data_IF_854321477905
#
_entry.id   IF_854321477905
#
_cell.length_a   1.000
_cell.length_b   1.000
_cell.length_c   1.000
_cell.angle_alpha   90.00
_cell.angle_beta   90.00
_cell.angle_gamma   90.00
#
_symmetry.space_group_name_H-M   'P 1'
#
loop_
_entity.id
_entity.type
_entity.pdbx_description
1 polymer ?
2 non-polymer ?
3 non-polymer ?
4 water ?
#
# COMPACT_ATOMS: atom_id res chain seq x y z
N UNK A 11 -8.17 9.71 19.59
CA UNK A 11 -7.05 9.51 18.67
C UNK A 11 -7.52 9.69 17.23
N UNK A 12 -8.80 9.41 17.00
CA UNK A 12 -9.39 9.42 15.67
C UNK A 12 -9.99 10.79 15.39
N UNK A 13 -9.54 11.45 14.35
CA UNK A 13 -10.01 12.80 14.07
C UNK A 13 -11.17 12.77 13.10
N UNK A 14 -12.13 13.65 13.34
CA UNK A 14 -13.30 13.70 12.49
C UNK A 14 -12.95 14.41 11.19
N UNK A 15 -13.40 13.85 10.08
CA UNK A 15 -13.28 14.52 8.80
C UNK A 15 -14.68 14.94 8.40
N UNK A 16 -15.00 16.23 8.43
CA UNK A 16 -16.41 16.60 8.29
C UNK A 16 -16.93 16.32 6.90
N UNK A 17 -16.14 16.58 5.86
CA UNK A 17 -16.57 16.37 4.49
C UNK A 17 -15.50 15.63 3.71
N UNK A 18 -15.93 14.66 2.92
CA UNK A 18 -15.03 13.91 2.07
C UNK A 18 -14.96 14.59 0.72
N UNK A 19 -13.80 14.50 0.09
CA UNK A 19 -13.66 14.91 -1.29
C UNK A 19 -14.12 13.81 -2.24
N UNK A 20 -13.92 14.07 -3.52
CA UNK A 20 -14.30 13.10 -4.53
C UNK A 20 -13.64 11.73 -4.26
N UNK A 21 -14.44 10.68 -4.46
CA UNK A 21 -13.95 9.32 -4.34
C UNK A 21 -13.07 8.97 -5.53
N UNK A 22 -12.05 8.16 -5.27
CA UNK A 22 -11.08 7.81 -6.29
C UNK A 22 -10.69 6.35 -6.12
N UNK A 23 -10.18 5.74 -7.21
CA UNK A 23 -9.55 4.44 -7.10
C UNK A 23 -10.55 3.32 -6.95
N UNK A 24 -10.06 2.16 -6.54
CA UNK A 24 -10.87 0.95 -6.65
C UNK A 24 -10.44 -0.21 -5.75
N UNK A 25 -9.79 0.06 -4.63
CA UNK A 25 -9.29 -1.05 -3.79
C UNK A 25 -10.40 -1.80 -3.07
N UNK A 26 -10.17 -3.09 -2.81
CA UNK A 26 -11.26 -3.84 -2.18
C UNK A 26 -11.37 -3.60 -0.68
N UNK A 27 -10.31 -3.14 -0.02
CA UNK A 27 -10.34 -3.07 1.44
C UNK A 27 -10.93 -1.75 1.90
N UNK A 28 -10.64 -0.66 1.18
CA UNK A 28 -11.00 0.68 1.60
C UNK A 28 -11.59 1.44 0.42
N UNK A 29 -12.45 2.38 0.73
CA UNK A 29 -12.88 3.39 -0.22
C UNK A 29 -12.08 4.66 0.05
N UNK A 30 -11.53 5.24 -1.01
CA UNK A 30 -10.52 6.27 -0.93
C UNK A 30 -11.14 7.57 -1.47
N UNK A 31 -11.02 8.64 -0.69
CA UNK A 31 -11.56 9.95 -1.05
C UNK A 31 -10.46 11.02 -1.08
N UNK A 32 -10.47 11.90 -2.07
CA UNK A 32 -9.57 13.04 -2.04
C UNK A 32 -9.80 13.80 -0.76
N UNK A 33 -8.72 14.23 -0.13
CA UNK A 33 -8.79 14.93 1.13
C UNK A 33 -9.09 16.39 0.85
N UNK A 34 -10.18 16.90 1.43
CA UNK A 34 -10.52 18.30 1.26
C UNK A 34 -9.61 19.20 2.07
N UNK A 35 -8.75 18.62 2.91
CA UNK A 35 -7.91 19.41 3.80
C UNK A 35 -6.49 19.54 3.30
N UNK A 36 -5.99 18.59 2.48
CA UNK A 36 -4.64 18.64 1.90
C UNK A 36 -4.66 17.83 0.60
N UNK A 37 -4.55 18.49 -0.57
CA UNK A 37 -4.68 17.74 -1.83
C UNK A 37 -3.58 16.70 -2.01
N UNK A 38 -2.52 16.76 -1.22
CA UNK A 38 -1.55 15.68 -1.26
C UNK A 38 -2.04 14.42 -0.54
N UNK A 39 -3.20 14.47 0.09
CA UNK A 39 -3.62 13.36 0.91
C UNK A 39 -4.98 12.83 0.45
N UNK A 40 -5.32 11.66 1.01
CA UNK A 40 -6.63 11.08 0.75
C UNK A 40 -7.11 10.40 2.02
N UNK A 41 -8.42 10.26 2.11
CA UNK A 41 -9.08 9.68 3.27
C UNK A 41 -9.46 8.26 2.91
N UNK A 42 -8.90 7.27 3.62
CA UNK A 42 -9.09 5.86 3.26
C UNK A 42 -9.87 5.16 4.36
N UNK A 43 -11.12 4.82 4.06
CA UNK A 43 -12.12 4.36 5.03
C UNK A 43 -12.46 2.90 4.74
N UNK A 44 -12.38 2.06 5.77
CA UNK A 44 -12.68 0.64 5.61
C UNK A 44 -14.09 0.39 5.10
N UNK A 45 -14.20 -0.49 4.10
CA UNK A 45 -15.48 -0.93 3.57
C UNK A 45 -16.07 -1.95 4.53
N UNK A 46 -17.37 -2.22 4.43
CA UNK A 46 -17.97 -3.23 5.32
C UNK A 46 -17.25 -4.56 5.19
N UNK A 47 -17.08 -5.23 6.32
CA UNK A 47 -16.65 -6.61 6.27
C UNK A 47 -15.17 -6.79 6.05
N UNK A 48 -14.39 -5.71 6.00
CA UNK A 48 -12.99 -5.86 5.62
C UNK A 48 -12.01 -6.02 6.79
N UNK A 49 -12.46 -5.83 8.04
CA UNK A 49 -11.56 -5.92 9.18
C UNK A 49 -11.73 -7.22 9.95
N UNK A 50 -12.47 -8.18 9.38
CA UNK A 50 -12.65 -9.45 10.04
C UNK A 50 -13.33 -9.26 11.37
N UNK A 51 -12.84 -9.97 12.37
CA UNK A 51 -13.45 -9.87 13.69
C UNK A 51 -12.79 -8.79 14.53
N UNK A 52 -11.71 -8.20 14.02
CA UNK A 52 -11.02 -7.07 14.64
C UNK A 52 -11.85 -5.80 14.40
N UNK A 53 -12.08 -4.97 15.42
CA UNK A 53 -12.81 -3.71 15.19
C UNK A 53 -12.03 -2.74 14.31
N UNK A 54 -12.77 -1.90 13.60
CA UNK A 54 -12.11 -1.14 12.55
C UNK A 54 -11.10 -0.15 13.12
N UNK A 55 -11.38 0.37 14.33
CA UNK A 55 -10.46 1.32 14.96
C UNK A 55 -9.12 0.66 15.25
N UNK A 56 -9.15 -0.55 15.82
CA UNK A 56 -7.90 -1.29 16.07
C UNK A 56 -7.16 -1.55 14.78
N UNK A 57 -7.89 -1.96 13.74
CA UNK A 57 -7.27 -2.24 12.46
C UNK A 57 -6.60 -1.00 11.88
N UNK A 58 -7.27 0.15 11.95
CA UNK A 58 -6.66 1.37 11.45
C UNK A 58 -5.40 1.70 12.23
N UNK A 59 -5.46 1.57 13.56
CA UNK A 59 -4.28 1.86 14.38
C UNK A 59 -3.12 0.94 14.04
N UNK A 60 -3.41 -0.34 13.81
CA UNK A 60 -2.37 -1.28 13.44
C UNK A 60 -1.74 -0.92 12.09
N UNK A 61 -2.53 -0.44 11.13
CA UNK A 61 -1.97 -0.07 9.84
C UNK A 61 -1.09 1.17 9.96
N UNK A 62 -1.57 2.21 10.65
CA UNK A 62 -0.77 3.40 10.87
C UNK A 62 0.56 3.05 11.52
N UNK A 63 0.55 2.34 12.66
CA UNK A 63 1.81 1.98 13.29
C UNK A 63 2.72 1.19 12.36
N UNK A 64 2.15 0.20 11.65
CA UNK A 64 2.99 -0.67 10.85
C UNK A 64 3.60 0.10 9.69
N UNK A 65 2.81 1.00 9.09
CA UNK A 65 3.33 1.87 8.05
C UNK A 65 4.51 2.67 8.57
N UNK A 66 4.37 3.24 9.78
CA UNK A 66 5.45 4.03 10.36
C UNK A 66 6.65 3.15 10.74
N UNK A 67 6.43 1.94 11.24
CA UNK A 67 7.58 1.08 11.48
C UNK A 67 8.32 0.80 10.18
N UNK A 68 7.58 0.43 9.11
CA UNK A 68 8.24 0.15 7.84
C UNK A 68 8.95 1.40 7.31
N UNK A 69 8.31 2.56 7.40
CA UNK A 69 8.96 3.77 6.94
C UNK A 69 10.26 3.99 7.68
N UNK A 70 10.23 3.85 9.00
CA UNK A 70 11.45 4.01 9.80
C UNK A 70 12.52 3.00 9.45
N UNK A 71 12.15 1.80 9.00
CA UNK A 71 13.15 0.79 8.67
C UNK A 71 13.69 0.99 7.27
N UNK A 72 13.16 1.99 6.53
CA UNK A 72 13.68 2.30 5.22
C UNK A 72 12.90 1.76 4.04
N UNK A 73 11.82 1.03 4.29
CA UNK A 73 11.00 0.52 3.21
C UNK A 73 10.27 1.68 2.52
N UNK A 74 9.99 1.56 1.22
CA UNK A 74 9.12 2.56 0.58
C UNK A 74 7.66 2.24 0.92
N UNK A 75 6.91 3.24 1.40
CA UNK A 75 5.54 3.02 1.82
C UNK A 75 4.65 4.12 1.25
N UNK A 76 3.36 3.82 1.23
CA UNK A 76 2.31 4.80 1.12
C UNK A 76 2.15 5.38 2.52
N UNK A 77 2.80 6.50 2.77
CA UNK A 77 2.83 7.03 4.11
C UNK A 77 1.42 7.26 4.65
N UNK A 78 1.27 7.15 5.97
CA UNK A 78 0.01 7.33 6.64
C UNK A 78 0.18 8.41 7.69
N UNK A 79 -0.84 9.26 7.89
CA UNK A 79 -0.62 10.50 8.63
C UNK A 79 -1.47 10.65 9.86
N UNK A 80 -2.69 10.12 9.86
CA UNK A 80 -3.62 10.37 10.94
C UNK A 80 -4.75 9.36 10.84
N UNK A 81 -5.27 8.98 12.01
CA UNK A 81 -6.45 8.13 12.12
C UNK A 81 -7.66 9.02 11.98
N UNK A 82 -8.59 8.62 11.13
CA UNK A 82 -9.73 9.49 10.87
C UNK A 82 -11.02 8.70 10.97
N UNK A 83 -12.11 9.44 11.19
CA UNK A 83 -13.44 8.91 11.03
C UNK A 83 -14.33 9.95 10.36
N UNK A 84 -15.34 9.46 9.66
CA UNK A 84 -16.35 10.26 8.97
C UNK A 84 -17.67 9.53 9.13
N UNK A 85 -18.64 10.16 9.79
CA UNK A 85 -19.91 9.50 10.18
C UNK A 85 -19.49 8.21 10.89
N UNK A 86 -20.01 7.05 10.51
CA UNK A 86 -19.59 5.83 11.18
C UNK A 86 -18.45 5.06 10.54
N UNK A 87 -17.82 5.61 9.49
CA UNK A 87 -16.69 5.00 8.80
C UNK A 87 -15.37 5.37 9.49
N UNK A 88 -14.38 4.50 9.35
CA UNK A 88 -13.13 4.62 10.09
C UNK A 88 -11.99 4.33 9.14
N UNK A 89 -10.88 5.05 9.28
CA UNK A 89 -9.74 4.79 8.43
C UNK A 89 -8.51 5.60 8.77
N UNK A 90 -7.71 5.85 7.75
CA UNK A 90 -6.43 6.50 7.85
C UNK A 90 -6.37 7.57 6.78
N UNK A 91 -5.71 8.68 7.08
CA UNK A 91 -5.35 9.67 6.09
C UNK A 91 -3.97 9.31 5.55
N UNK A 92 -3.83 9.28 4.23
CA UNK A 92 -2.65 8.72 3.59
C UNK A 92 -2.21 9.61 2.43
N UNK A 93 -0.96 9.44 2.03
CA UNK A 93 -0.50 10.06 0.80
C UNK A 93 -1.41 9.62 -0.34
N UNK A 94 -1.73 10.56 -1.22
CA UNK A 94 -2.51 10.27 -2.41
C UNK A 94 -1.55 9.94 -3.53
N UNK A 95 -1.69 8.74 -4.12
CA UNK A 95 -0.83 8.29 -5.19
C UNK A 95 -1.63 8.40 -6.48
N UNK A 96 -1.41 9.48 -7.22
CA UNK A 96 -2.13 9.70 -8.46
C UNK A 96 -1.90 8.54 -9.41
N UNK A 97 -2.98 8.05 -10.00
CA UNK A 97 -2.92 7.01 -11.03
C UNK A 97 -2.22 5.75 -10.51
N UNK A 98 -2.39 5.45 -9.25
CA UNK A 98 -1.73 4.28 -8.70
C UNK A 98 -2.23 3.01 -9.39
N UNK A 99 -1.34 2.06 -9.60
CA UNK A 99 -1.71 0.69 -9.96
C UNK A 99 -1.68 -0.15 -8.69
N UNK A 100 -2.71 -0.93 -8.49
CA UNK A 100 -2.77 -1.82 -7.33
C UNK A 100 -2.06 -3.12 -7.70
N UNK A 101 -1.09 -3.54 -6.87
CA UNK A 101 -0.36 -4.76 -7.18
C UNK A 101 -1.31 -5.93 -7.37
N UNK A 102 -2.45 -5.96 -6.67
CA UNK A 102 -3.34 -7.11 -6.79
C UNK A 102 -3.88 -7.24 -8.19
N UNK A 103 -4.26 -6.12 -8.81
CA UNK A 103 -4.74 -6.19 -10.18
C UNK A 103 -3.67 -6.74 -11.09
N UNK A 104 -2.41 -6.33 -10.88
CA UNK A 104 -1.34 -6.81 -11.75
C UNK A 104 -1.24 -8.32 -11.68
N UNK A 105 -1.03 -8.85 -10.47
CA UNK A 105 -0.76 -10.28 -10.33
C UNK A 105 -1.98 -11.11 -10.68
N UNK A 106 -3.19 -10.58 -10.48
CA UNK A 106 -4.39 -11.28 -10.92
C UNK A 106 -4.70 -11.03 -12.39
N UNK A 107 -3.84 -10.31 -13.10
CA UNK A 107 -4.03 -10.07 -14.53
C UNK A 107 -5.40 -9.41 -14.81
N UNK A 108 -5.86 -8.52 -13.93
CA UNK A 108 -6.96 -7.62 -14.23
C UNK A 108 -6.48 -6.30 -14.84
N UNK A 109 -5.23 -5.92 -14.59
CA UNK A 109 -4.54 -4.81 -15.26
C UNK A 109 -3.09 -5.19 -15.47
N UNK A 110 -2.45 -4.55 -16.45
CA UNK A 110 -1.07 -4.84 -16.81
C UNK A 110 -0.19 -3.62 -16.55
N UNK A 111 1.07 -3.90 -16.24
CA UNK A 111 2.07 -2.85 -16.24
C UNK A 111 2.13 -2.22 -17.64
N UNK A 112 2.25 -0.91 -17.72
CA UNK A 112 2.46 -0.25 -19.01
C UNK A 112 3.68 -0.83 -19.72
N UNK A 113 3.79 -0.52 -21.01
CA UNK A 113 4.98 -0.95 -21.73
C UNK A 113 6.22 -0.14 -21.43
N UNK A 114 6.07 1.10 -20.94
CA UNK A 114 7.18 2.04 -20.81
C UNK A 114 8.42 1.39 -20.19
N UNK A 115 9.57 1.72 -20.74
CA UNK A 115 10.83 1.15 -20.26
C UNK A 115 11.18 1.64 -18.86
N UNK A 116 11.34 2.96 -18.70
CA UNK A 116 11.62 3.51 -17.37
C UNK A 116 10.66 2.95 -16.34
N UNK A 117 9.36 2.96 -16.64
CA UNK A 117 8.39 2.41 -15.69
C UNK A 117 8.81 1.01 -15.21
N UNK A 118 9.05 0.09 -16.14
CA UNK A 118 9.32 -1.28 -15.71
C UNK A 118 10.66 -1.41 -14.98
N UNK A 119 11.71 -0.74 -15.46
CA UNK A 119 12.95 -0.70 -14.68
C UNK A 119 12.68 -0.31 -13.23
N UNK A 120 11.89 0.73 -13.00
CA UNK A 120 11.61 1.15 -11.63
C UNK A 120 10.93 0.05 -10.82
N UNK A 121 9.92 -0.61 -11.40
CA UNK A 121 9.30 -1.72 -10.68
C UNK A 121 10.35 -2.80 -10.36
N UNK A 122 11.18 -3.15 -11.34
CA UNK A 122 12.21 -4.15 -11.10
C UNK A 122 13.17 -3.71 -9.98
N UNK A 123 13.76 -2.51 -10.11
CA UNK A 123 14.74 -2.08 -9.10
C UNK A 123 14.12 -2.01 -7.70
N UNK A 124 12.94 -1.40 -7.59
CA UNK A 124 12.34 -1.19 -6.27
C UNK A 124 11.95 -2.50 -5.61
N UNK A 125 11.46 -3.44 -6.42
CA UNK A 125 11.23 -4.78 -5.89
C UNK A 125 12.53 -5.38 -5.36
N UNK A 126 13.59 -5.30 -6.15
CA UNK A 126 14.88 -5.78 -5.68
C UNK A 126 15.25 -5.13 -4.34
N UNK A 127 15.07 -3.81 -4.25
CA UNK A 127 15.42 -3.11 -3.02
C UNK A 127 14.54 -3.57 -1.85
N UNK A 128 13.26 -3.84 -2.09
CA UNK A 128 12.39 -4.31 -1.01
C UNK A 128 12.84 -5.69 -0.57
N UNK A 129 13.13 -6.56 -1.54
CA UNK A 129 13.60 -7.89 -1.20
C UNK A 129 14.90 -7.81 -0.43
N UNK A 130 15.82 -6.95 -0.89
CA UNK A 130 17.11 -6.84 -0.21
C UNK A 130 16.92 -6.45 1.25
N UNK A 131 15.97 -5.55 1.53
CA UNK A 131 15.74 -5.09 2.89
C UNK A 131 15.06 -6.19 3.73
N UNK A 132 14.09 -6.90 3.14
CA UNK A 132 13.48 -8.02 3.83
C UNK A 132 14.53 -9.03 4.28
N UNK A 133 15.49 -9.37 3.41
CA UNK A 133 16.54 -10.32 3.78
C UNK A 133 17.41 -9.78 4.90
N UNK A 134 17.88 -8.53 4.76
CA UNK A 134 18.79 -7.97 5.76
C UNK A 134 18.14 -7.92 7.12
N UNK A 135 16.90 -7.47 7.19
CA UNK A 135 16.25 -7.27 8.47
C UNK A 135 15.57 -8.52 9.00
N UNK A 136 15.36 -9.52 8.15
CA UNK A 136 14.64 -10.73 8.53
C UNK A 136 13.33 -10.38 9.24
N UNK A 137 12.42 -9.80 8.46
CA UNK A 137 11.07 -9.52 8.95
C UNK A 137 10.04 -10.04 7.96
N UNK A 138 8.84 -10.30 8.49
CA UNK A 138 7.68 -10.69 7.73
C UNK A 138 6.64 -9.58 7.83
N UNK A 139 6.04 -9.23 6.71
CA UNK A 139 5.04 -8.17 6.63
C UNK A 139 3.71 -8.86 6.35
N UNK A 140 2.80 -8.83 7.33
CA UNK A 140 1.49 -9.48 7.14
C UNK A 140 0.63 -8.67 6.18
N UNK A 141 -0.09 -9.39 5.31
CA UNK A 141 -0.89 -8.78 4.24
C UNK A 141 -0.04 -7.78 3.45
N UNK A 142 1.15 -8.19 3.02
CA UNK A 142 1.99 -7.36 2.17
C UNK A 142 1.34 -7.15 0.80
N UNK A 143 1.21 -5.89 0.39
CA UNK A 143 0.67 -5.50 -0.92
C UNK A 143 1.27 -4.16 -1.31
N UNK A 144 1.12 -3.79 -2.58
CA UNK A 144 1.81 -2.61 -3.08
C UNK A 144 0.91 -1.73 -3.93
N UNK A 145 1.29 -0.46 -4.00
CA UNK A 145 0.81 0.43 -5.04
C UNK A 145 2.01 0.77 -5.89
N UNK A 146 1.82 0.82 -7.22
CA UNK A 146 2.86 1.27 -8.14
C UNK A 146 2.48 2.67 -8.59
N UNK A 147 3.35 3.65 -8.36
CA UNK A 147 2.97 5.02 -8.71
C UNK A 147 3.20 5.26 -10.21
N UNK A 148 2.85 6.45 -10.70
CA UNK A 148 2.86 6.67 -12.15
C UNK A 148 4.26 6.61 -12.76
N UNK A 149 5.33 6.63 -11.97
CA UNK A 149 6.65 6.40 -12.55
C UNK A 149 7.12 4.96 -12.42
N UNK A 150 6.32 4.08 -11.82
CA UNK A 150 6.72 2.70 -11.65
C UNK A 150 7.36 2.39 -10.34
N UNK A 151 7.38 3.33 -9.39
CA UNK A 151 7.90 3.04 -8.07
C UNK A 151 6.94 2.23 -7.23
N UNK A 152 7.47 1.26 -6.49
CA UNK A 152 6.68 0.32 -5.73
C UNK A 152 6.63 0.77 -4.27
N UNK A 153 5.43 0.90 -3.75
CA UNK A 153 5.19 1.44 -2.42
C UNK A 153 4.38 0.40 -1.64
N UNK A 154 4.87 0.04 -0.45
CA UNK A 154 4.07 -0.85 0.39
C UNK A 154 2.85 -0.14 0.89
N UNK A 155 1.69 -0.81 0.78
CA UNK A 155 0.41 -0.15 1.03
C UNK A 155 -0.43 -0.96 2.00
N UNK A 156 -0.90 -0.30 3.07
CA UNK A 156 -1.82 -0.89 4.05
C UNK A 156 -1.24 -2.18 4.64
N UNK A 157 -0.01 -2.14 5.13
CA UNK A 157 0.56 -3.30 5.82
C UNK A 157 -0.15 -3.54 7.13
N UNK A 158 -0.34 -4.80 7.47
CA UNK A 158 -1.06 -5.11 8.69
C UNK A 158 -0.12 -5.21 9.89
N UNK A 159 1.08 -5.74 9.69
CA UNK A 159 1.99 -5.95 10.80
C UNK A 159 3.38 -6.20 10.24
N UNK A 160 4.37 -6.06 11.11
CA UNK A 160 5.73 -6.43 10.77
C UNK A 160 6.35 -7.02 12.03
N UNK A 161 6.98 -8.18 11.89
CA UNK A 161 7.58 -8.90 13.00
C UNK A 161 8.91 -9.49 12.55
N UNK A 162 9.83 -9.65 13.49
CA UNK A 162 11.06 -10.36 13.17
C UNK A 162 10.72 -11.82 12.93
N UNK A 163 10.84 -12.27 11.69
CA UNK A 163 10.45 -13.61 11.28
C UNK A 163 11.15 -13.90 9.96
N UNK A 164 10.96 -15.13 9.49
CA UNK A 164 11.46 -15.53 8.19
C UNK A 164 10.84 -14.64 7.11
N UNK A 165 11.65 -13.99 6.27
CA UNK A 165 11.12 -13.10 5.24
C UNK A 165 10.69 -13.82 3.97
N UNK A 166 10.79 -15.15 3.96
CA UNK A 166 10.52 -15.91 2.74
C UNK A 166 9.12 -15.65 2.20
N UNK A 167 8.11 -15.64 3.07
CA UNK A 167 6.77 -15.34 2.61
C UNK A 167 6.72 -13.97 1.97
N UNK A 168 7.33 -12.98 2.62
CA UNK A 168 7.24 -11.62 2.07
C UNK A 168 8.06 -11.52 0.80
N UNK A 169 9.20 -12.17 0.75
CA UNK A 169 10.00 -12.09 -0.46
C UNK A 169 9.23 -12.65 -1.64
N UNK A 170 8.47 -13.71 -1.41
CA UNK A 170 7.67 -14.31 -2.47
C UNK A 170 6.60 -13.35 -2.99
N UNK A 171 5.92 -12.62 -2.08
CA UNK A 171 4.94 -11.65 -2.54
C UNK A 171 5.59 -10.60 -3.46
N UNK A 172 6.78 -10.11 -3.12
CA UNK A 172 7.43 -9.09 -3.95
C UNK A 172 7.82 -9.67 -5.31
N UNK A 173 8.48 -10.84 -5.31
CA UNK A 173 8.90 -11.44 -6.57
C UNK A 173 7.71 -11.68 -7.50
N UNK A 174 6.56 -12.06 -6.93
CA UNK A 174 5.34 -12.21 -7.71
C UNK A 174 5.08 -11.00 -8.59
N UNK A 175 5.27 -9.80 -8.05
CA UNK A 175 5.09 -8.59 -8.85
C UNK A 175 6.31 -8.33 -9.73
N UNK A 176 7.51 -8.52 -9.19
CA UNK A 176 8.72 -8.29 -9.98
C UNK A 176 8.72 -9.11 -11.27
N UNK A 177 8.26 -10.36 -11.20
CA UNK A 177 8.27 -11.20 -12.40
C UNK A 177 7.65 -10.47 -13.58
N UNK A 178 6.63 -9.65 -13.34
CA UNK A 178 5.95 -9.03 -14.48
C UNK A 178 6.85 -8.03 -15.15
N UNK A 179 7.54 -7.21 -14.35
CA UNK A 179 8.46 -6.22 -14.88
C UNK A 179 9.64 -6.89 -15.55
N UNK A 180 10.25 -7.86 -14.86
CA UNK A 180 11.33 -8.64 -15.46
C UNK A 180 10.88 -9.21 -16.80
N UNK A 181 9.69 -9.82 -16.85
CA UNK A 181 9.20 -10.38 -18.09
C UNK A 181 9.09 -9.32 -19.18
N UNK A 182 8.54 -8.16 -18.84
CA UNK A 182 8.46 -7.08 -19.83
C UNK A 182 9.85 -6.65 -20.31
N UNK A 183 10.80 -6.52 -19.40
CA UNK A 183 12.10 -6.00 -19.80
C UNK A 183 12.86 -7.00 -20.67
N UNK A 184 12.55 -8.29 -20.54
CA UNK A 184 13.14 -9.33 -21.38
C UNK A 184 12.51 -9.43 -22.76
N UNK A 185 11.45 -8.67 -23.06
CA UNK A 185 10.77 -8.80 -24.35
C UNK A 185 10.79 -7.49 -25.16
X LIG B 1 3.44 21.24 4.79
X LIG B 1 4.20 21.46 3.57
X LIG B 1 4.29 20.19 5.49
X LIG B 1 5.06 19.60 4.43
X LIG B 1 2.44 20.87 4.57
X LIG B 1 3.35 22.15 5.38
X LIG B 1 4.00 20.76 2.93
X LIG B 1 3.68 19.45 5.99
X LIG B 1 4.94 20.65 6.24
X LIG B 1 5.97 19.88 4.50
X LIG C 1 -4.98 4.98 -3.47
X LIG C 1 -5.84 4.81 -4.63
X LIG C 1 -4.09 6.25 -3.58
X LIG C 1 -3.46 6.52 -2.28
X LIG C 1 -5.60 5.06 -2.57
X LIG C 1 -4.34 4.10 -3.37
X LIG C 1 -6.40 4.02 -4.50
X LIG C 1 -4.70 7.10 -3.88
X LIG C 1 -3.31 6.10 -4.34
X LIG C 1 -3.81 5.89 -1.63
X LIG D 1 -12.85 17.35 -3.95
X LIG D 1 -12.24 16.38 -4.78
X LIG D 1 -14.08 17.96 -4.65
X LIG D 1 -15.00 18.28 -3.60
X LIG D 1 -12.14 18.15 -3.73
X LIG D 1 -13.16 16.90 -3.01
X LIG D 1 -12.68 15.52 -4.67
X LIG D 1 -14.52 17.24 -5.35
X LIG D 1 -13.81 18.85 -5.21
X LIG D 1 -15.75 17.65 -3.62
X LIG E 1 -14.66 -0.78 -5.96
X LIG E 1 -15.63 0.00 -6.65
X LIG E 1 -14.03 -1.95 -6.74
X LIG E 1 -13.79 -3.00 -5.77
X LIG E 1 -15.11 -1.18 -5.06
X LIG E 1 -13.84 -0.12 -5.65
X LIG E 1 -16.19 0.47 -6.00
X LIG E 1 -13.10 -1.64 -7.22
X LIG E 1 -14.72 -2.29 -7.52
X LIG E 1 -13.69 -3.85 -6.23
X LIG F 1 1.41 -12.74 4.40
X LIG F 1 1.14 -12.03 3.17
X LIG F 1 0.25 -12.62 5.38
X LIG F 1 0.60 -13.21 6.64
X LIG F 1 2.32 -12.33 4.85
X LIG F 1 1.58 -13.79 4.17
X LIG F 1 1.86 -12.18 2.55
X LIG F 1 -0.63 -13.11 4.98
X LIG F 1 0.01 -11.56 5.53
X LIG F 1 1.50 -13.53 6.62
X LIG G 1 12.17 8.63 -11.62
X LIG G 1 12.48 7.58 -12.60
X LIG G 1 11.31 8.19 -10.55
X LIG G 1 11.45 9.72 -12.29
X LIG G 1 13.42 9.06 -10.99
#
# INVERSE_FOLDING_TARGET
MGSSHHHHHHAFHDVPSLGQKVGAGSQKDVFHSRQDPRQCICLFRPGTTGSIPAEQYAQKELETTKQLKNLGFPVVDAHALVKHQGSVGVAKDFIHNALDSEDIVNNKKSLPDNLKFNKNVLEDCNAIIRRLKNLEVHIEDLQFLVDHNGHVLINDPRDVVRSSPDKSISKVNELRSHALNNLLDIDSD
EDO C1 O1 C2 O2 H11 H12 HO1 H21 H22 HO2
EDO C1 O1 C2 O2 H11 H12 HO1 H21 H22 HO2
EDO C1 O1 C2 O2 H11 H12 HO1 H21 H22 HO2
EDO C1 O1 C2 O2 H11 H12 HO1 H21 H22 HO2
EDO C1 O1 C2 O2 H11 H12 HO1 H21 H22 HO2
SO4 S O1 O2 O3 O4
#
